data_IF_510353599388
#
_entry.id   IF_510353599388
#
_cell.length_a   1.000
_cell.length_b   1.000
_cell.length_c   1.000
_cell.angle_alpha   90.00
_cell.angle_beta   90.00
_cell.angle_gamma   90.00
#
_symmetry.space_group_name_H-M   'P 1'
#
loop_
_entity.id
_entity.type
_entity.pdbx_description
1 polymer ?
#
# COMPACT_ATOMS: atom_id res chain seq x y z
N UNK A 1 -17.92 4.01 8.55
CA UNK A 1 -16.57 3.77 8.22
C UNK A 1 -16.38 2.44 7.06
N UNK A 2 -15.93 3.33 5.86
CA UNK A 2 -15.75 2.20 4.93
C UNK A 2 -14.06 1.89 4.96
N UNK A 3 -13.71 0.62 5.32
CA UNK A 3 -12.84 -0.09 5.20
C UNK A 3 -11.75 0.11 4.19
N UNK A 4 -10.44 1.24 4.32
CA UNK A 4 -9.73 1.11 2.71
C UNK A 4 -8.35 0.63 3.22
N UNK A 5 -8.09 0.60 1.49
CA UNK A 5 -6.27 -0.37 1.96
C UNK A 5 -6.10 0.56 0.91
N UNK A 6 -4.41 0.72 1.42
CA UNK A 6 -3.25 1.14 0.72
C UNK A 6 -2.12 0.58 0.32
N UNK A 7 -1.37 0.67 -0.57
CA UNK A 7 -0.09 -0.44 -0.99
C UNK A 7 1.17 0.22 -0.37
N UNK A 8 1.87 0.18 0.49
CA UNK A 8 3.25 0.56 1.29
C UNK A 8 4.18 -0.21 0.77
N UNK A 9 5.38 0.37 0.38
CA UNK A 9 6.76 -0.24 -0.04
C UNK A 9 7.58 -0.01 0.58
N UNK A 10 8.19 -1.36 0.74
CA UNK A 10 9.34 -1.33 1.92
C UNK A 10 10.98 -1.77 1.16
N UNK A 11 11.52 -1.36 1.63
CA UNK A 11 12.71 -0.97 0.89
C UNK A 11 13.86 -1.47 2.57
N UNK A 12 14.38 -3.17 2.01
CA UNK A 12 15.38 -4.08 3.43
C UNK A 12 14.63 -4.06 4.69
N UNK A 13 13.22 -3.97 4.42
CA UNK A 13 12.64 -4.05 5.73
C UNK A 13 12.11 -2.54 6.67
N UNK A 14 12.62 -1.69 5.83
CA UNK A 14 11.92 -0.23 6.31
C UNK A 14 10.91 0.35 5.14
N UNK A 15 9.96 0.99 6.02
CA UNK A 15 8.96 1.51 5.57
C UNK A 15 9.62 2.94 4.59
N UNK A 16 9.04 2.84 3.48
CA UNK A 16 9.76 4.63 2.19
C UNK A 16 8.12 4.85 2.00
N UNK A 17 7.66 4.58 1.96
CA UNK A 17 6.49 5.35 1.16
C UNK A 17 5.11 4.46 0.61
N UNK A 18 4.10 5.17 0.63
CA UNK A 18 2.70 4.43 0.45
C UNK A 18 2.68 5.04 -0.74
N UNK A 19 2.50 3.62 -2.19
CA UNK A 19 2.62 3.85 -3.36
C UNK A 19 1.16 4.44 -4.10
N UNK A 20 -0.12 4.16 -3.13
CA UNK A 20 -1.75 3.93 -3.68
C UNK A 20 -2.58 4.56 -2.97
N UNK A 21 -3.59 5.24 -3.48
CA UNK A 21 -4.22 5.72 -3.33
C UNK A 21 -5.21 4.84 -2.43
N UNK A 22 -6.13 5.26 -1.39
CA UNK A 22 -7.41 4.18 -0.80
C UNK A 22 -8.35 3.58 -1.66
N UNK A 23 -8.11 2.16 -1.67
CA UNK A 23 -8.95 1.11 -2.51
C UNK A 23 -9.94 0.13 -1.69
N UNK A 24 -10.79 -0.73 -2.26
CA UNK A 24 -11.14 -2.24 -1.71
C UNK A 24 -9.59 -3.12 -1.54
N UNK A 25 -10.33 -4.25 -0.43
CA UNK A 25 -8.88 -5.01 -0.52
C UNK A 25 -8.63 -5.40 -1.60
N UNK A 26 -9.30 -5.98 -2.61
CA UNK A 26 -9.51 -6.98 -3.69
C UNK A 26 -8.42 -6.04 -4.74
N UNK A 27 -8.66 -4.91 -4.45
CA UNK A 27 -7.73 -4.44 -6.32
C UNK A 27 -6.24 -4.09 -5.53
N UNK A 28 -6.51 -3.74 -3.95
CA UNK A 28 -5.16 -3.42 -3.49
C UNK A 28 -3.98 -4.57 -3.18
N UNK A 29 -5.08 -5.78 -3.14
CA UNK A 29 -4.08 -7.31 -3.19
C UNK A 29 -3.66 -7.45 -4.54
N UNK A 30 -4.67 -7.41 -5.63
CA UNK A 30 -4.30 -7.42 -7.08
C UNK A 30 -2.89 -6.76 -7.83
N UNK A 31 -3.33 -5.66 -7.01
CA UNK A 31 -1.86 -4.45 -7.36
C UNK A 31 -0.61 -4.96 -6.99
N UNK A 32 -0.90 -5.05 -5.63
CA UNK A 32 0.70 -5.35 -4.72
C UNK A 32 1.46 -6.48 -4.87
N UNK A 33 -0.16 -7.98 -5.86
CA UNK A 33 0.85 -8.93 -6.07
C UNK A 33 2.08 -8.76 -7.47
N UNK A 34 1.07 -7.73 -8.51
CA UNK A 34 1.97 -7.17 -9.60
C UNK A 34 3.13 -6.59 -9.17
N UNK A 35 2.92 -5.66 -8.51
CA UNK A 35 4.08 -4.64 -8.03
C UNK A 35 5.36 -6.18 -7.08
N UNK A 36 5.06 -6.87 -6.56
CA UNK A 36 5.55 -7.54 -6.07
C UNK A 36 6.57 -8.54 -6.95
N UNK A 37 6.28 -8.84 -8.10
CA UNK A 37 6.86 -9.43 -9.34
C UNK A 37 7.56 -8.60 -9.56
N UNK A 38 7.68 -7.21 -9.72
CA UNK A 38 8.22 -6.41 -10.20
C UNK A 38 9.38 -5.95 -9.59
N UNK A 39 9.08 -6.67 -8.61
CA UNK A 39 9.79 -6.02 -7.32
C UNK A 39 11.42 -6.08 -7.10
N UNK A 40 12.48 -5.80 -7.06
CA UNK A 40 14.02 -5.89 -6.78
C UNK A 40 13.52 -6.68 -5.38
N UNK A 41 14.76 -7.75 -5.32
CA UNK A 41 14.45 -9.09 -3.96
C UNK A 41 14.86 -7.71 -2.66
N UNK A 42 15.31 -6.62 -2.68
CA UNK A 42 15.07 -5.98 -1.27
C UNK A 42 13.93 -5.10 -1.24
N UNK A 43 12.80 -5.08 -2.39
CA UNK A 43 11.57 -4.32 -1.98
C UNK A 43 10.44 -5.36 -2.33
N UNK A 44 9.76 -4.73 -0.66
CA UNK A 44 8.79 -6.00 -0.36
C UNK A 44 7.41 -4.53 -0.63
N UNK A 45 6.47 -5.31 -1.18
CA UNK A 45 4.80 -4.23 -1.12
C UNK A 45 4.10 -5.11 -0.08
N UNK A 46 3.32 -4.35 0.95
CA UNK A 46 2.48 -4.62 1.77
C UNK A 46 1.15 -3.82 1.55
N UNK A 47 -0.06 -4.45 1.09
CA UNK A 47 -1.55 -4.18 1.44
C UNK A 47 -1.53 -3.83 2.95
N UNK A 48 -1.42 -2.24 3.31
CA UNK A 48 -2.22 -2.00 4.60
C UNK A 48 -3.74 -1.29 4.94
N UNK A 49 -3.90 -1.78 5.33
CA UNK A 49 -5.74 -1.50 6.05
C UNK A 49 -5.67 0.03 6.89
N UNK A 50 -6.31 0.82 6.14
CA UNK A 50 -6.45 2.37 6.74
C UNK A 50 -7.70 2.84 7.37
N UNK A 51 -8.01 3.00 8.16
CA UNK A 51 -9.46 3.76 8.53
C UNK A 51 -9.66 5.09 7.57
N UNK A 52 -10.97 4.82 7.09
CA UNK A 52 -11.20 6.25 6.04
C UNK A 52 -11.85 7.13 7.45
N UNK A 53 -10.40 8.54 7.95
CA UNK A 53 -10.78 9.57 7.72
C UNK A 53 -10.91 10.07 6.65
N UNK A 54 -11.84 10.92 6.77
CA UNK A 54 -12.07 12.45 5.66
C UNK A 54 -11.37 13.21 6.14
N UNK A 55 -9.85 12.56 6.69
CA UNK A 55 -8.12 13.71 6.69
C UNK A 55 -7.92 13.14 5.35
N UNK A 56 -7.91 13.74 4.64
CA UNK A 56 -6.87 13.67 3.29
C UNK A 56 -5.55 13.17 3.87
N UNK A 57 -5.20 11.67 3.38
CA UNK A 57 -3.97 11.18 3.37
C UNK A 57 -2.39 12.31 2.75
N UNK A 58 -2.20 13.15 3.99
CA UNK A 58 -1.42 13.93 3.57
C UNK A 58 -0.38 13.15 3.49
N UNK A 59 0.38 13.07 2.45
CA UNK A 59 1.60 12.52 2.01
C UNK A 59 3.05 13.22 2.26
N UNK A 60 3.55 12.79 3.48
CA UNK A 60 4.57 13.35 3.70
C UNK A 60 5.74 13.20 2.99
#
# INVERSE_FOLDING_TARGET
MKKQYVIARYFRGWYVETMCQPTTKRDADKRCVKLQKEASPLTEYKVLKIATTDKKVTYI
#
